data_IF_001140506590
#
_entry.id   IF_001140506590
#
_cell.length_a   1.000
_cell.length_b   1.000
_cell.length_c   1.000
_cell.angle_alpha   90.00
_cell.angle_beta   90.00
_cell.angle_gamma   90.00
#
_symmetry.space_group_name_H-M   'P 1'
#
loop_
_entity.id
_entity.type
_entity.pdbx_description
1 polymer ?
#
# COMPACT_ATOMS: atom_id res chain seq x y z
N UNK A 1 16.33 31.74 17.81
CA UNK A 1 16.99 31.90 16.49
C UNK A 1 16.17 30.42 15.56
N UNK A 2 15.13 30.63 15.00
CA UNK A 2 14.37 29.68 14.55
C UNK A 2 14.89 29.39 13.31
N UNK A 3 15.62 27.98 13.88
CA UNK A 3 15.63 27.36 12.23
C UNK A 3 14.87 26.87 11.53
N UNK A 4 14.42 27.68 10.18
CA UNK A 4 13.61 27.52 9.31
C UNK A 4 14.18 25.82 8.88
N UNK A 5 13.73 24.87 8.64
CA UNK A 5 14.32 23.52 8.02
C UNK A 5 13.30 23.87 6.87
N UNK A 6 14.11 24.71 5.58
CA UNK A 6 12.73 24.49 4.11
C UNK A 6 12.55 23.26 3.49
N UNK A 7 12.19 22.76 2.94
CA UNK A 7 11.58 21.39 2.25
C UNK A 7 12.61 20.44 1.35
N UNK A 8 13.86 21.78 1.14
CA UNK A 8 14.84 21.44 0.09
C UNK A 8 15.40 20.07 -0.24
N UNK A 9 15.59 19.02 0.52
CA UNK A 9 15.68 17.92 0.22
C UNK A 9 14.34 17.18 0.20
N UNK A 10 14.19 15.89 -0.63
CA UNK A 10 13.04 14.70 -0.75
C UNK A 10 12.43 15.02 0.75
N UNK A 11 13.03 14.36 1.88
CA UNK A 11 12.63 13.86 3.42
C UNK A 11 11.98 15.55 3.76
N UNK A 12 12.46 16.65 3.59
CA UNK A 12 11.56 17.81 3.81
C UNK A 12 10.20 18.01 3.63
N UNK A 13 10.47 17.38 2.03
CA UNK A 13 9.11 17.58 1.52
C UNK A 13 8.16 16.52 2.04
N UNK A 14 8.16 15.49 2.35
CA UNK A 14 7.71 14.24 2.95
C UNK A 14 7.19 14.66 4.11
N UNK A 15 8.02 15.31 4.79
CA UNK A 15 7.96 15.64 6.28
C UNK A 15 6.58 16.32 6.08
N UNK A 16 7.08 18.03 5.57
CA UNK A 16 5.56 19.27 5.49
C UNK A 16 5.01 18.55 4.99
N UNK A 17 4.43 17.13 4.03
CA UNK A 17 3.45 16.52 3.89
C UNK A 17 2.46 16.25 4.80
N UNK A 18 3.40 15.31 5.69
CA UNK A 18 3.07 14.53 6.54
C UNK A 18 2.33 15.35 7.74
N UNK A 19 2.79 16.44 8.00
CA UNK A 19 2.34 17.29 9.39
C UNK A 19 0.60 18.27 9.10
N UNK A 20 0.53 18.15 7.63
CA UNK A 20 -0.91 18.87 7.37
C UNK A 20 -2.12 17.93 8.08
N UNK A 21 -1.94 16.63 7.85
CA UNK A 21 -2.62 15.70 8.14
C UNK A 21 -2.53 14.08 8.84
N UNK A 22 -2.98 14.08 10.27
CA UNK A 22 -2.76 12.23 10.53
C UNK A 22 -3.16 11.81 9.53
N UNK A 23 -3.96 11.94 8.36
CA UNK A 23 -4.91 10.87 8.14
C UNK A 23 -3.82 10.32 6.77
N UNK A 24 -2.56 11.26 6.27
CA UNK A 24 -1.52 11.04 5.57
C UNK A 24 -0.83 9.79 6.33
N UNK A 25 -0.93 8.59 5.43
CA UNK A 25 -0.37 7.41 5.54
C UNK A 25 0.88 7.36 4.89
N UNK A 26 1.05 7.26 3.63
CA UNK A 26 2.27 7.21 2.77
C UNK A 26 2.89 8.80 1.86
N UNK A 27 3.55 9.06 1.80
CA UNK A 27 3.69 10.54 0.64
C UNK A 27 5.01 9.69 -0.25
N UNK A 28 5.29 9.75 -1.48
CA UNK A 28 6.31 9.52 -2.23
C UNK A 28 6.40 11.33 -2.83
N UNK A 29 8.14 11.80 -2.56
CA UNK A 29 8.04 12.81 -3.26
C UNK A 29 9.41 12.56 -4.33
N UNK A 30 9.20 13.13 -5.79
CA UNK A 30 9.88 13.06 -6.59
C UNK A 30 10.40 14.42 -7.26
N UNK A 31 11.12 14.34 -8.31
CA UNK A 31 12.17 15.30 -8.92
C UNK A 31 12.03 15.20 -10.60
N UNK A 32 10.82 14.82 -11.72
CA UNK A 32 10.64 14.36 -12.89
C UNK A 32 11.34 15.19 -13.70
N UNK A 33 11.17 16.15 -13.72
CA UNK A 33 12.06 17.55 -14.16
C UNK A 33 12.76 18.57 -13.03
N UNK A 34 13.70 18.99 -13.99
CA UNK A 34 14.64 20.42 -12.47
C UNK A 34 13.66 21.36 -11.89
N UNK A 35 13.31 21.33 -10.93
CA UNK A 35 12.77 22.65 -10.01
C UNK A 35 11.32 21.96 -9.92
N UNK A 36 10.96 21.04 -10.54
CA UNK A 36 9.26 20.34 -10.67
C UNK A 36 9.30 19.34 -9.34
N UNK A 37 8.63 19.53 -8.23
CA UNK A 37 8.70 18.49 -7.31
C UNK A 37 7.20 17.81 -7.44
N UNK A 38 7.43 16.56 -7.56
CA UNK A 38 5.71 15.79 -7.85
C UNK A 38 5.58 15.10 -6.28
N UNK A 39 4.79 15.56 -5.34
CA UNK A 39 4.07 14.95 -4.08
C UNK A 39 3.01 14.03 -4.47
N UNK A 40 3.07 12.42 -4.16
CA UNK A 40 1.95 11.91 -4.27
C UNK A 40 1.37 11.38 -2.99
N UNK A 41 0.44 11.76 -2.50
CA UNK A 41 0.17 11.01 -1.44
C UNK A 41 -0.99 10.10 -0.98
N UNK A 42 -0.74 9.06 -0.47
CA UNK A 42 -2.08 8.15 0.47
C UNK A 42 -1.98 8.03 1.69
N UNK A 43 -3.55 7.72 1.86
CA UNK A 43 -4.45 8.31 3.34
C UNK A 43 -4.30 6.82 3.84
N UNK A 44 -4.84 7.09 4.70
CA UNK A 44 -4.84 5.95 5.46
C UNK A 44 -5.91 4.70 5.54
N UNK A 45 -5.56 3.58 5.76
CA UNK A 45 -6.49 2.43 5.07
C UNK A 45 -6.36 2.14 3.03
N UNK A 46 -5.02 2.91 3.16
CA UNK A 46 -4.90 3.23 1.46
C UNK A 46 -6.24 3.82 0.61
N UNK A 47 -6.59 4.72 1.61
CA UNK A 47 -7.68 5.25 0.20
C UNK A 47 -6.80 6.47 -0.45
N UNK A 48 -7.46 7.17 -1.21
CA UNK A 48 -7.02 7.78 -2.51
C UNK A 48 -8.06 9.66 -1.30
N UNK A 49 -6.79 10.61 -1.31
CA UNK A 49 -6.84 11.67 -0.67
C UNK A 49 -8.31 12.33 -1.47
N UNK A 50 -9.35 13.42 -0.96
CA UNK A 50 -9.89 14.24 -1.66
C UNK A 50 -9.37 15.22 -2.38
N UNK A 51 -10.34 15.74 -3.25
CA UNK A 51 -9.71 17.52 -3.94
C UNK A 51 -9.04 18.37 -2.92
N UNK A 52 -9.73 18.37 -1.91
CA UNK A 52 -9.60 19.59 -0.82
C UNK A 52 -8.58 18.91 0.57
N UNK A 53 -8.20 17.71 0.32
CA UNK A 53 -6.87 17.36 1.02
C UNK A 53 -5.81 17.85 0.63
N UNK A 54 -5.80 17.14 -0.95
CA UNK A 54 -4.79 17.98 -1.99
C UNK A 54 -4.36 18.97 -1.99
N UNK A 55 -5.46 20.21 -1.97
CA UNK A 55 -5.39 21.73 -2.27
C UNK A 55 -4.76 21.97 -0.66
N UNK A 56 -5.37 21.27 0.40
CA UNK A 56 -4.89 22.19 1.88
C UNK A 56 -3.10 21.40 1.71
N UNK A 57 -2.82 20.55 1.89
CA UNK A 57 -1.36 19.70 1.22
C UNK A 57 -0.50 21.09 0.29
N UNK A 58 -1.07 21.71 -0.40
CA UNK A 58 -0.27 22.15 -1.89
C UNK A 58 0.03 23.68 -1.31
N UNK A 59 -1.24 23.96 -0.84
CA UNK A 59 -1.14 25.13 0.32
C UNK A 59 -0.02 25.30 1.40
N UNK A 60 0.31 24.21 1.98
CA UNK A 60 1.01 24.22 3.04
C UNK A 60 2.65 24.13 2.45
N UNK A 61 2.46 23.22 1.43
CA UNK A 61 4.12 23.47 0.96
C UNK A 61 4.64 24.34 0.51
N UNK A 62 3.26 24.94 -0.88
CA UNK A 62 3.62 26.66 -1.61
C UNK A 62 3.84 27.50 -0.26
N UNK A 63 3.96 27.25 0.89
CA UNK A 63 4.34 28.31 1.67
C UNK A 63 5.58 28.81 1.75
N UNK A 64 5.95 29.99 1.59
CA UNK A 64 7.05 30.74 1.65
C UNK A 64 8.09 30.61 2.89
N UNK A 65 8.03 29.74 3.49
CA UNK A 65 9.06 29.96 4.83
C UNK A 65 9.39 28.02 4.41
N UNK A 66 8.49 27.47 3.48
CA UNK A 66 8.04 26.02 3.49
C UNK A 66 9.40 25.60 2.18
N UNK A 67 8.63 26.05 0.66
CA UNK A 67 9.81 25.27 -0.28
C UNK A 67 10.62 26.17 -0.61
N UNK A 68 11.86 25.84 -1.27
CA UNK A 68 12.71 26.49 -2.36
C UNK A 68 12.11 27.54 -3.08
N UNK A 69 12.82 28.99 -3.57
CA UNK A 69 12.24 29.97 -4.40
C UNK A 69 12.50 29.28 -5.51
N UNK A 70 12.87 28.22 -6.19
CA UNK A 70 13.30 27.31 -7.28
C UNK A 70 11.96 26.69 -7.86
N UNK A 71 11.35 25.89 -6.62
CA UNK A 71 10.54 24.41 -6.82
C UNK A 71 9.23 24.89 -6.98
N UNK A 72 8.81 23.90 -8.24
CA UNK A 72 7.54 23.99 -8.53
C UNK A 72 6.99 23.12 -7.99
N UNK A 73 5.73 23.24 -6.98
CA UNK A 73 5.14 21.59 -6.33
C UNK A 73 3.80 21.84 -6.66
N UNK A 74 3.71 20.11 -6.96
CA UNK A 74 2.37 20.08 -7.45
C UNK A 74 2.01 18.71 -6.71
N UNK A 75 0.99 18.60 -6.21
CA UNK A 75 0.24 17.36 -5.18
C UNK A 75 -0.89 16.60 -6.04
N UNK A 76 -0.86 15.43 -6.04
CA UNK A 76 -1.83 14.53 -6.87
C UNK A 76 -2.26 13.26 -5.80
N UNK A 77 -2.87 12.65 -6.17
CA UNK A 77 -3.11 11.28 -5.49
C UNK A 77 -2.24 10.28 -6.54
N UNK A 78 -1.76 8.81 -6.07
CA UNK A 78 -1.02 7.97 -6.84
C UNK A 78 -1.66 7.01 -8.03
N UNK A 79 -1.18 6.81 -8.89
CA UNK A 79 -1.45 5.92 -9.86
C UNK A 79 -1.95 4.85 -8.75
N UNK A 80 -2.80 4.09 -9.63
CA UNK A 80 -3.38 2.76 -9.56
C UNK A 80 -3.17 1.58 -10.29
N UNK A 81 -2.55 0.60 -9.34
CA UNK A 81 -1.44 -0.81 -10.26
C UNK A 81 -3.03 -2.11 -9.63
N UNK A 82 -3.92 -2.06 -10.30
CA UNK A 82 -4.85 -2.89 -10.13
C UNK A 82 -4.42 -4.30 -9.93
N UNK A 83 -4.82 -5.39 -8.63
CA UNK A 83 -3.94 -6.65 -8.62
C UNK A 83 -5.46 -6.98 -8.40
N UNK A 84 -5.29 -8.33 -8.48
CA UNK A 84 -6.51 -9.79 -8.35
C UNK A 84 -6.00 -10.68 -7.10
N UNK A 85 -6.71 -11.63 -6.52
CA UNK A 85 -6.35 -12.08 -5.85
C UNK A 85 -7.09 -13.84 -5.93
N UNK A 86 -6.23 -14.42 -6.29
CA UNK A 86 -7.62 -15.87 -6.87
C UNK A 86 -6.28 -17.68 -6.25
N UNK A 87 -7.05 -17.63 -5.33
CA UNK A 87 -5.90 -18.96 -4.97
C UNK A 87 -6.95 -20.19 -4.50
N UNK A 88 -6.18 -21.35 -4.37
CA UNK A 88 -6.86 -22.47 -3.54
C UNK A 88 -5.94 -22.73 -2.55
N UNK A 89 -6.43 -22.86 -1.41
CA UNK A 89 -5.28 -23.62 -0.30
C UNK A 89 -5.74 -25.07 0.15
N UNK A 90 -5.27 -25.51 0.83
CA UNK A 90 -5.63 -27.21 1.45
C UNK A 90 -4.75 -27.38 2.59
N UNK A 91 -5.80 -28.23 3.30
CA UNK A 91 -5.24 -28.34 5.01
C UNK A 91 -4.86 -29.32 5.33
N UNK A 92 -3.75 -29.80 6.41
CA UNK A 92 -3.78 -30.78 6.57
C UNK A 92 -4.67 -31.34 7.76
N UNK A 93 -4.54 -32.40 7.16
CA UNK A 93 -5.76 -34.08 7.41
C UNK A 93 -5.51 -33.98 9.20
N UNK A 94 -3.98 -33.90 9.38
CA UNK A 94 -3.75 -34.12 11.34
C UNK A 94 -3.36 -32.86 11.77
N UNK A 95 -4.02 -31.52 11.25
CA UNK A 95 -4.01 -30.00 12.06
C UNK A 95 -4.62 -30.39 13.58
N UNK A 96 -3.69 -30.01 13.64
CA UNK A 96 -4.88 -30.23 15.76
C UNK A 96 -5.79 -28.33 15.55
N UNK A 97 -5.40 -27.95 14.51
CA UNK A 97 -6.93 -26.68 14.90
C UNK A 97 -8.25 -27.28 13.96
N UNK A 98 -9.28 -26.61 14.08
CA UNK A 98 -10.43 -27.14 13.52
C UNK A 98 -10.24 -26.31 11.41
N UNK A 99 -11.01 -27.51 10.64
CA UNK A 99 -10.81 -26.84 9.59
C UNK A 99 -11.44 -25.54 9.32
N UNK A 100 -12.97 -25.30 10.20
CA UNK A 100 -13.33 -23.69 10.31
C UNK A 100 -12.77 -22.64 11.38
N UNK A 101 -11.51 -23.17 11.93
CA UNK A 101 -10.71 -22.18 12.07
C UNK A 101 -9.81 -21.74 11.61
N UNK A 102 -9.13 -22.27 10.71
CA UNK A 102 -8.01 -22.24 9.87
C UNK A 102 -8.90 -21.55 8.25
N UNK A 103 -10.16 -21.81 8.30
CA UNK A 103 -10.84 -21.05 6.88
C UNK A 103 -10.97 -19.96 7.21
N UNK A 104 -11.20 -19.69 8.70
CA UNK A 104 -11.74 -18.09 9.25
C UNK A 104 -9.87 -17.49 9.05
N UNK A 105 -9.30 -18.23 9.65
CA UNK A 105 -7.54 -17.56 10.24
C UNK A 105 -7.00 -17.63 8.40
N UNK A 106 -7.48 -17.92 7.43
CA UNK A 106 -7.30 -18.10 6.35
C UNK A 106 -7.46 -16.67 5.28
N UNK A 107 -8.80 -16.27 6.10
CA UNK A 107 -9.38 -15.57 4.96
C UNK A 107 -8.78 -13.83 5.56
N UNK A 108 -8.58 -14.19 6.96
CA UNK A 108 -7.84 -12.68 7.53
C UNK A 108 -6.60 -12.49 7.21
N UNK A 109 -5.66 -13.62 7.09
CA UNK A 109 -4.41 -13.18 6.09
C UNK A 109 -4.38 -13.13 4.74
N UNK A 110 -5.87 -13.27 4.31
CA UNK A 110 -5.78 -12.52 3.13
C UNK A 110 -6.43 -11.10 3.25
N UNK A 111 -6.91 -10.48 4.20
CA UNK A 111 -7.34 -9.25 4.46
C UNK A 111 -6.19 -8.29 4.54
N UNK A 112 -5.10 -8.90 5.33
CA UNK A 112 -4.06 -8.66 6.07
C UNK A 112 -3.24 -8.05 4.86
N UNK A 113 -3.01 -9.75 4.04
CA UNK A 113 -2.33 -9.18 2.89
C UNK A 113 -2.62 -7.67 2.28
N UNK A 114 -4.11 -7.68 1.83
CA UNK A 114 -4.86 -6.59 1.33
C UNK A 114 -4.13 -5.63 1.90
N UNK A 115 -4.73 -5.28 2.90
CA UNK A 115 -4.17 -4.15 3.93
C UNK A 115 -2.73 -3.15 3.91
N UNK A 116 -2.19 -4.46 3.99
CA UNK A 116 -0.84 -4.45 3.82
C UNK A 116 -0.04 -4.29 2.38
N UNK A 117 -0.61 -4.39 1.09
CA UNK A 117 -0.32 -4.11 0.15
C UNK A 117 -0.53 -2.91 -0.57
N UNK A 118 -2.02 -2.91 -0.22
CA UNK A 118 -2.66 -1.36 -0.63
C UNK A 118 -2.41 -0.45 0.34
N UNK A 119 -1.51 -0.15 1.38
CA UNK A 119 -1.40 0.49 2.41
C UNK A 119 -0.09 1.56 2.29
N UNK A 120 0.73 1.06 1.12
CA UNK A 120 1.79 1.98 0.46
C UNK A 120 2.07 2.03 -0.75
N UNK A 121 2.97 3.36 -1.21
CA UNK A 121 2.73 3.10 -2.38
C UNK A 121 4.14 2.76 -3.12
N UNK A 122 4.85 2.59 -4.23
CA UNK A 122 5.84 2.20 -4.54
C UNK A 122 6.22 0.22 -4.21
N UNK A 123 5.29 -0.34 -3.51
CA UNK A 123 5.28 -1.95 -2.77
C UNK A 123 4.85 -2.38 -3.98
N UNK A 124 6.01 -3.57 -4.47
CA UNK A 124 5.92 -4.45 -5.16
C UNK A 124 4.55 -5.10 -4.85
N UNK A 125 3.72 -6.19 -6.05
CA UNK A 125 2.94 -7.04 -5.53
C UNK A 125 3.43 -8.18 -5.21
N UNK A 126 3.58 -8.73 -4.37
CA UNK A 126 4.29 -9.87 -3.88
C UNK A 126 3.91 -11.01 -3.69
N UNK A 127 3.43 -11.90 -4.34
CA UNK A 127 2.84 -13.24 -4.16
C UNK A 127 3.21 -13.71 -2.91
N UNK A 128 4.36 -13.75 -2.71
CA UNK A 128 5.41 -14.65 -1.95
C UNK A 128 5.01 -14.85 -0.99
N UNK A 129 4.81 -13.10 -0.04
CA UNK A 129 4.31 -12.54 1.10
C UNK A 129 2.40 -12.98 1.46
N UNK A 130 1.96 -13.21 0.75
CA UNK A 130 0.30 -13.79 0.69
C UNK A 130 0.69 -15.33 1.03
N UNK A 131 1.91 -16.34 0.34
CA UNK A 131 1.51 -17.35 0.81
C UNK A 131 1.98 -17.46 1.89
N UNK A 132 3.22 -16.89 2.43
CA UNK A 132 3.76 -16.57 3.96
C UNK A 132 2.42 -16.42 4.99
N UNK A 133 1.47 -15.34 5.16
CA UNK A 133 0.67 -14.87 6.12
C UNK A 133 -0.38 -16.51 6.24
N UNK A 134 -0.70 -16.66 4.71
CA UNK A 134 -1.62 -17.76 4.78
C UNK A 134 -1.13 -19.51 5.36
N UNK A 135 -0.07 -19.60 5.01
CA UNK A 135 1.09 -20.65 5.55
C UNK A 135 0.86 -20.52 7.23
N UNK A 136 0.92 -19.30 7.24
CA UNK A 136 1.44 -19.34 9.25
C UNK A 136 -0.44 -19.55 9.66
N UNK A 137 -1.58 -19.23 9.43
CA UNK A 137 -2.92 -19.30 9.44
C UNK A 137 -2.96 -20.72 9.49
N UNK A 138 -2.00 -21.70 9.50
CA UNK A 138 -2.38 -23.53 9.50
C UNK A 138 -2.36 -23.95 8.25
N UNK A 139 -2.40 -23.23 7.15
CA UNK A 139 -2.44 -23.87 5.73
C UNK A 139 -1.66 -24.57 5.25
N UNK A 140 -1.46 -25.73 5.04
CA UNK A 140 -0.42 -26.85 4.34
C UNK A 140 0.25 -26.54 3.11
N UNK A 141 -0.47 -26.12 2.02
CA UNK A 141 -0.27 -26.31 0.65
C UNK A 141 -1.05 -24.69 0.39
N UNK A 142 -0.56 -23.82 -0.78
CA UNK A 142 -1.65 -22.90 -1.35
C UNK A 142 -0.71 -22.93 -2.75
N UNK A 143 -2.17 -22.78 -3.49
CA UNK A 143 -1.99 -22.53 -4.93
C UNK A 143 -2.45 -21.16 -5.04
N UNK A 144 -1.63 -19.74 -5.76
CA UNK A 144 -1.77 -19.10 -5.51
C UNK A 144 -1.60 -18.78 -7.63
N UNK A 145 -2.76 -18.44 -8.17
CA UNK A 145 -3.19 -17.72 -9.63
C UNK A 145 -2.93 -16.49 -9.61
N UNK A 146 -3.44 -15.68 -8.55
CA UNK A 146 -3.46 -14.19 -8.51
C UNK A 146 -3.01 -13.91 -6.77
N UNK A 147 -2.38 -12.99 -6.79
CA UNK A 147 -1.33 -12.07 -8.57
C UNK A 147 0.11 -12.90 -8.39
N UNK A 148 0.07 -12.46 -9.65
CA UNK A 148 1.68 -12.98 -9.83
C UNK A 148 2.55 -11.87 -9.26
N UNK A 149 3.93 -11.68 -9.50
CA UNK A 149 5.00 -10.57 -9.33
C UNK A 149 5.06 -9.71 -10.21
N UNK A 150 4.47 -8.16 -9.16
CA UNK A 150 4.81 -7.03 -10.33
C UNK A 150 5.56 -5.64 -9.97
N UNK A 151 6.23 -5.40 -10.48
CA UNK A 151 6.72 -4.30 -9.90
C UNK A 151 6.36 -3.16 -9.76
N UNK A 152 5.90 -2.10 -8.82
CA UNK A 152 5.30 -0.79 -8.75
C UNK A 152 5.90 -0.05 -8.76
N UNK A 153 5.73 1.09 -9.43
CA UNK A 153 6.51 2.54 -9.64
C UNK A 153 6.12 2.91 -7.83
N UNK A 154 7.12 4.20 -7.49
CA UNK A 154 7.13 4.66 -6.60
C UNK A 154 6.18 6.04 -6.41
N UNK A 155 5.28 6.31 -7.25
CA UNK A 155 4.41 7.32 -7.79
C UNK A 155 2.80 6.54 -7.39
N UNK A 156 3.49 4.96 -7.71
CA UNK A 156 1.71 4.07 -8.38
C UNK A 156 1.27 3.46 -7.14
N UNK A 157 0.10 3.18 -6.35
CA UNK A 157 -0.36 2.35 -5.37
C UNK A 157 -1.03 0.80 -5.69
N UNK A 158 -0.48 0.14 -4.85
CA UNK A 158 -1.49 -1.43 -5.60
C UNK A 158 -2.78 -1.15 -5.40
N UNK A 159 -3.98 -1.38 -6.12
CA UNK A 159 -5.44 -1.60 -5.45
C UNK A 159 -5.84 -2.77 -5.76
N UNK A 160 -6.75 -3.76 -4.82
CA UNK A 160 -7.48 -4.62 -4.93
C UNK A 160 -8.47 -4.53 -5.71
N UNK A 161 -8.78 -5.26 -6.82
CA UNK A 161 -10.15 -5.82 -7.40
C UNK A 161 -11.31 -6.81 -6.96
N UNK A 162 -11.63 -6.30 -5.79
CA UNK A 162 -12.83 -7.34 -5.34
C UNK A 162 -13.90 -8.01 -5.75
N UNK A 163 -14.50 -7.67 -6.76
CA UNK A 163 -15.00 -8.02 -7.23
C UNK A 163 -14.65 -9.65 -8.38
N UNK A 164 -13.74 -9.59 -8.10
CA UNK A 164 -13.15 -11.12 -9.30
C UNK A 164 -12.29 -11.78 -8.12
N UNK A 165 -12.05 -11.41 -6.67
CA UNK A 165 -11.73 -12.22 -5.44
C UNK A 165 -11.88 -13.56 -5.31
N UNK A 166 -11.33 -14.55 -5.11
CA UNK A 166 -11.55 -16.16 -5.51
C UNK A 166 -10.59 -16.81 -4.11
N UNK A 167 -10.85 -16.92 -3.32
CA UNK A 167 -10.44 -17.74 -2.01
C UNK A 167 -11.30 -19.32 -1.68
N UNK A 168 -10.32 -20.37 -2.09
CA UNK A 168 -10.92 -21.34 -2.19
C UNK A 168 -10.60 -22.36 -0.82
N UNK A 169 -11.41 -23.54 -0.64
CA UNK A 169 -10.85 -24.56 0.29
C UNK A 169 -10.67 -25.77 -1.27
N UNK A 170 -9.70 -25.89 -1.02
CA UNK A 170 -9.34 -27.56 -2.06
C UNK A 170 -9.53 -28.77 -1.31
N UNK A 171 -9.87 -29.00 0.18
CA UNK A 171 -9.86 -29.78 0.92
C UNK A 171 -9.07 -30.29 1.52
N UNK A 172 -8.93 -31.43 2.35
CA UNK A 172 -7.77 -32.07 3.15
C UNK A 172 -6.99 -33.23 2.75
N UNK A 173 -5.79 -32.64 3.04
CA UNK A 173 -4.49 -33.95 2.31
C UNK A 173 -4.00 -34.39 3.27
N UNK A 174 -3.31 -35.21 3.30
CA UNK A 174 -2.31 -35.85 4.11
C UNK A 174 -1.05 -34.75 4.45
N UNK A 175 -0.29 -35.93 5.49
CA UNK A 175 0.58 -35.33 6.03
C UNK A 175 1.52 -34.95 5.11
#
# INVERSE_FOLDING_TARGET
>A
MESFSTAGPINGYIYHTKTVSTAIADVAATSPEAGVVDIRVLLQGGEQPTQAVLEEIEAALNASDVRPLTDIVTVSMPEEDPFEIDLTYYINRNSQASTSIIERDTRAAVEEYIQWQTGKMGRDINPSYLIQLIMAAGVKRVEVRKPTFKVVEETHVARIVRNTMTVLNGGVENA
#
